data_IF_954426961006
#
_entry.id   IF_954426961006
#
_cell.length_a   1.000
_cell.length_b   1.000
_cell.length_c   1.000
_cell.angle_alpha   90.00
_cell.angle_beta   90.00
_cell.angle_gamma   90.00
#
_symmetry.space_group_name_H-M   'P 1'
#
loop_
_entity.id
_entity.type
_entity.pdbx_description
1 polymer ?
#
# COMPACT_ATOMS: atom_id res chain seq x y z
N UNK A 1 0.37 -13.14 -21.97
CA UNK A 1 1.42 -13.44 -21.52
C UNK A 1 1.18 -14.95 -20.68
N UNK A 2 1.87 -15.87 -21.08
CA UNK A 2 1.28 -16.91 -20.62
C UNK A 2 2.19 -17.00 -18.61
N UNK A 3 1.16 -17.32 -17.82
CA UNK A 3 1.13 -17.19 -16.67
C UNK A 3 2.57 -17.58 -16.26
N UNK A 4 3.69 -17.13 -15.52
CA UNK A 4 4.88 -17.49 -14.83
C UNK A 4 5.04 -18.99 -14.54
N UNK A 5 5.53 -19.57 -14.36
CA UNK A 5 5.72 -21.21 -13.88
C UNK A 5 6.13 -20.78 -12.54
N UNK A 6 4.84 -21.02 -11.30
CA UNK A 6 5.56 -21.33 -9.82
C UNK A 6 6.89 -22.21 -9.96
N UNK A 7 7.45 -21.04 -9.01
CA UNK A 7 8.72 -21.21 -8.32
C UNK A 7 8.59 -22.14 -7.20
N UNK A 8 7.31 -23.21 -7.48
CA UNK A 8 8.01 -24.11 -6.51
C UNK A 8 9.07 -24.88 -5.82
N UNK A 9 9.25 -24.22 -5.77
CA UNK A 9 11.25 -24.72 -5.00
C UNK A 9 11.48 -26.61 -4.82
N UNK A 10 11.80 -27.33 -5.43
CA UNK A 10 11.78 -28.94 -4.95
C UNK A 10 12.28 -28.86 -3.30
N UNK A 11 12.72 -27.78 -2.67
CA UNK A 11 12.36 -27.99 -1.23
C UNK A 11 11.39 -27.62 -0.39
N UNK A 12 10.47 -27.41 -1.17
CA UNK A 12 9.34 -26.74 -0.38
C UNK A 12 8.43 -27.87 0.22
N UNK A 13 8.45 -29.12 -0.80
CA UNK A 13 7.81 -29.94 -0.09
C UNK A 13 8.01 -30.61 0.73
N UNK A 14 9.66 -30.73 1.38
CA UNK A 14 9.88 -31.58 2.84
C UNK A 14 10.76 -31.17 3.76
N UNK A 15 10.36 -29.63 4.05
CA UNK A 15 10.79 -28.80 5.21
C UNK A 15 9.95 -28.74 6.15
N UNK A 16 9.86 -29.60 7.62
CA UNK A 16 8.92 -29.72 8.70
C UNK A 16 9.04 -28.44 8.93
N UNK A 17 7.83 -27.74 9.08
CA UNK A 17 7.34 -26.47 9.55
C UNK A 17 7.96 -26.17 11.06
N UNK A 18 8.47 -26.67 11.59
CA UNK A 18 9.36 -27.04 12.72
C UNK A 18 11.01 -26.90 12.26
N UNK A 19 11.39 -26.90 11.17
CA UNK A 19 12.51 -26.43 11.16
C UNK A 19 12.69 -24.92 10.46
N UNK A 20 11.60 -24.28 9.97
CA UNK A 20 11.64 -22.59 9.58
C UNK A 20 11.49 -21.57 10.75
N UNK A 21 11.29 -22.27 11.62
CA UNK A 21 10.76 -21.39 12.80
C UNK A 21 11.85 -21.40 14.22
N UNK A 22 12.72 -20.54 14.77
CA UNK A 22 13.27 -20.41 15.60
C UNK A 22 12.88 -21.10 16.95
N UNK A 23 13.07 -22.46 17.24
CA UNK A 23 13.32 -23.08 18.81
C UNK A 23 14.01 -21.85 19.90
N UNK A 24 14.25 -20.95 19.57
CA UNK A 24 15.09 -20.30 20.57
C UNK A 24 14.49 -19.18 20.84
N UNK A 25 12.96 -18.76 20.32
CA UNK A 25 11.87 -18.01 21.13
C UNK A 25 11.79 -18.66 22.15
N UNK A 26 12.55 -18.42 23.46
CA UNK A 26 12.52 -19.39 24.42
C UNK A 26 11.22 -19.90 24.68
N UNK A 27 10.64 -20.96 24.93
CA UNK A 27 8.82 -21.13 25.25
C UNK A 27 8.46 -21.23 26.02
N UNK A 28 9.73 -20.31 27.12
CA UNK A 28 9.10 -19.57 28.41
C UNK A 28 8.85 -18.24 28.38
N UNK A 29 9.27 -17.66 28.01
CA UNK A 29 9.18 -15.82 27.62
C UNK A 29 8.15 -15.80 27.32
N UNK A 30 6.96 -15.80 28.28
CA UNK A 30 5.60 -15.26 27.40
C UNK A 30 5.58 -13.51 27.58
N UNK A 31 5.92 -13.07 26.02
CA UNK A 31 5.73 -11.83 26.39
C UNK A 31 4.74 -11.01 26.74
N UNK A 32 4.74 -10.38 27.64
CA UNK A 32 3.74 -9.99 28.93
C UNK A 32 2.84 -8.83 27.64
N UNK A 33 1.30 -8.49 27.74
CA UNK A 33 1.45 -7.85 26.81
C UNK A 33 1.36 -6.42 27.31
N UNK A 34 1.75 -6.71 28.46
CA UNK A 34 2.55 -4.98 28.95
C UNK A 34 4.24 -4.54 27.68
N UNK A 35 4.37 -6.04 27.43
CA UNK A 35 5.75 -5.45 26.48
C UNK A 35 5.60 -4.86 24.88
N UNK A 36 4.00 -4.96 24.66
CA UNK A 36 3.65 -4.74 23.82
C UNK A 36 3.09 -3.18 23.47
N UNK A 37 2.94 -2.29 22.46
CA UNK A 37 2.19 -1.07 21.80
C UNK A 37 1.73 -1.88 20.86
N UNK A 38 -0.02 -0.70 21.40
CA UNK A 38 -0.86 -1.25 20.38
C UNK A 38 -0.59 -0.16 19.12
N UNK A 39 -0.76 -0.85 17.68
CA UNK A 39 -0.59 0.38 16.71
C UNK A 39 -2.27 0.80 16.01
N UNK A 40 -2.25 2.08 15.57
CA UNK A 40 -3.78 2.06 15.15
C UNK A 40 -3.98 1.07 13.83
N UNK A 41 -4.82 0.36 13.58
CA UNK A 41 -5.06 -0.32 12.60
C UNK A 41 -5.16 0.28 11.24
N UNK A 42 -5.43 1.45 10.76
CA UNK A 42 -5.31 2.29 10.21
C UNK A 42 -4.02 2.62 9.55
N UNK A 43 -3.05 2.67 10.62
CA UNK A 43 -1.36 2.87 9.97
C UNK A 43 -0.76 1.07 9.76
N UNK A 44 -1.66 0.11 9.76
CA UNK A 44 -1.30 -1.20 9.47
C UNK A 44 -2.27 -1.89 8.89
N UNK A 45 -3.04 -1.24 7.71
CA UNK A 45 -3.73 -1.72 7.08
C UNK A 45 -3.62 -2.59 5.91
N UNK A 46 -2.10 -3.28 5.89
CA UNK A 46 -1.55 -4.25 5.01
C UNK A 46 -1.52 -5.58 6.04
N UNK A 47 -1.31 -5.35 7.14
CA UNK A 47 -1.08 -6.35 7.79
C UNK A 47 -2.87 -7.20 8.44
N UNK A 48 -4.17 -6.18 8.61
CA UNK A 48 -5.44 -6.15 8.34
C UNK A 48 -5.59 -7.34 7.27
N UNK A 49 -5.75 -6.66 5.91
CA UNK A 49 -5.55 -7.24 4.79
C UNK A 49 -5.00 -8.58 4.83
N UNK A 50 -3.55 -8.60 4.93
CA UNK A 50 -3.55 -10.30 5.20
C UNK A 50 -3.91 -11.21 5.69
N UNK A 51 -4.01 -10.80 6.90
CA UNK A 51 -5.29 -11.27 8.18
C UNK A 51 -6.98 -11.47 7.71
N UNK A 52 -7.14 -11.02 6.86
CA UNK A 52 -9.17 -10.68 6.54
C UNK A 52 -8.55 -12.23 5.02
N UNK A 53 -7.45 -11.52 4.13
CA UNK A 53 -7.59 -12.44 2.63
C UNK A 53 -7.27 -13.75 3.29
N UNK A 54 -5.66 -14.13 3.93
CA UNK A 54 -4.97 -15.39 4.05
C UNK A 54 -5.60 -16.08 5.35
N UNK A 55 -6.20 -15.59 6.24
CA UNK A 55 -6.68 -16.25 7.24
C UNK A 55 -8.07 -16.21 7.42
N UNK A 56 -9.15 -15.64 6.99
CA UNK A 56 -10.23 -14.94 6.84
C UNK A 56 -10.50 -14.95 8.33
N UNK A 57 -9.55 -13.70 8.72
CA UNK A 57 -10.15 -13.41 9.87
C UNK A 57 -11.21 -12.07 9.55
N UNK A 58 -12.09 -11.92 10.26
CA UNK A 58 -13.10 -10.42 9.34
C UNK A 58 -12.36 -9.26 10.72
N UNK A 59 -11.91 -8.58 9.29
CA UNK A 59 -11.25 -7.06 9.79
C UNK A 59 -12.08 -6.22 10.72
N UNK A 60 -13.36 -6.35 11.06
CA UNK A 60 -14.30 -5.88 11.99
C UNK A 60 -13.74 -6.47 13.54
N UNK A 61 -13.32 -8.08 13.17
CA UNK A 61 -12.83 -8.59 14.38
C UNK A 61 -11.78 -8.28 15.33
N UNK A 62 -10.56 -7.52 14.34
CA UNK A 62 -9.33 -6.73 15.10
C UNK A 62 -9.20 -5.81 15.42
N UNK A 63 -8.99 -5.83 16.44
CA UNK A 63 -8.93 -4.94 17.18
C UNK A 63 -7.90 -3.98 17.57
N UNK A 64 -6.32 -4.78 17.59
CA UNK A 64 -5.59 -3.92 17.99
C UNK A 64 -4.17 -4.92 16.87
N UNK A 65 -3.10 -4.54 16.05
CA UNK A 65 -1.92 -4.74 16.23
C UNK A 65 -1.03 -4.11 17.01
N UNK A 66 -0.28 -5.57 17.77
CA UNK A 66 0.58 -4.94 18.96
C UNK A 66 2.15 -5.39 18.53
N UNK A 67 2.95 -4.35 18.62
CA UNK A 67 4.40 -4.39 18.11
C UNK A 67 4.83 -4.03 19.60
N UNK A 68 6.27 -5.26 19.20
CA UNK A 68 6.96 -5.44 20.57
C UNK A 68 7.74 -4.44 20.72
N UNK A 69 8.01 -3.81 22.04
CA UNK A 69 8.47 -2.91 22.85
C UNK A 69 9.84 -2.66 21.89
N UNK A 70 10.74 -2.21 21.77
CA UNK A 70 11.90 -1.42 20.82
C UNK A 70 13.44 -1.63 22.34
N UNK A 71 12.67 -2.25 23.38
CA UNK A 71 14.17 -2.48 24.71
C UNK A 71 14.20 -4.23 24.88
N UNK A 72 13.11 -5.01 24.34
CA UNK A 72 13.14 -6.52 23.38
C UNK A 72 14.26 -6.71 22.69
N UNK A 73 14.99 -7.99 23.03
CA UNK A 73 16.45 -7.92 22.39
C UNK A 73 15.70 -8.03 20.82
N UNK A 74 16.71 -8.01 20.06
CA UNK A 74 15.75 -7.85 18.89
C UNK A 74 16.51 -9.25 18.05
N UNK A 75 15.34 -10.11 17.82
CA UNK A 75 15.58 -11.26 17.07
C UNK A 75 16.95 -11.36 16.19
N UNK A 76 17.86 -12.64 16.51
CA UNK A 76 18.55 -12.82 15.64
C UNK A 76 18.61 -12.24 14.04
N UNK A 77 19.21 -11.73 13.28
CA UNK A 77 18.84 -10.80 12.34
C UNK A 77 18.33 -12.79 11.10
N UNK A 78 18.49 -14.09 11.65
CA UNK A 78 17.81 -14.84 10.94
C UNK A 78 17.01 -15.23 11.77
N UNK A 79 16.03 -14.70 12.62
CA UNK A 79 14.85 -15.00 13.53
C UNK A 79 13.45 -14.34 12.69
N UNK A 80 12.48 -14.72 12.55
CA UNK A 80 11.58 -13.54 11.54
C UNK A 80 11.24 -12.91 12.55
N UNK A 81 10.25 -11.70 12.17
CA UNK A 81 9.68 -10.43 13.32
C UNK A 81 8.41 -11.27 13.02
N UNK A 82 7.83 -10.98 15.00
CA UNK A 82 6.45 -11.77 15.32
C UNK A 82 5.25 -10.48 15.76
N UNK A 83 4.43 -10.22 15.65
CA UNK A 83 3.49 -9.12 15.92
C UNK A 83 2.79 -9.99 16.78
N UNK A 84 1.56 -9.56 17.59
CA UNK A 84 0.60 -9.88 18.38
C UNK A 84 -0.51 -9.37 17.39
N UNK A 85 -1.67 -9.61 17.41
CA UNK A 85 -2.42 -9.39 16.65
C UNK A 85 -4.07 -9.97 17.82
N UNK A 86 -4.59 -8.57 18.39
CA UNK A 86 -5.92 -8.89 18.89
C UNK A 86 -7.14 -8.84 18.29
N UNK A 87 -8.14 -9.80 18.73
CA UNK A 87 -9.15 -9.95 17.72
C UNK A 87 -10.07 -9.78 18.98
N UNK A 88 -11.47 -9.74 18.61
CA UNK A 88 -12.50 -10.20 19.79
C UNK A 88 -12.93 -11.63 20.37
N UNK A 89 -12.17 -12.11 19.72
CA UNK A 89 -11.89 -13.52 19.59
C UNK A 89 -10.93 -14.36 20.52
N UNK A 90 -9.97 -13.40 20.62
CA UNK A 90 -8.84 -14.05 21.32
C UNK A 90 -7.31 -13.43 20.78
N UNK A 91 -6.25 -13.96 20.96
CA UNK A 91 -4.89 -13.19 20.40
C UNK A 91 -4.59 -14.50 19.77
N UNK A 92 -3.59 -13.62 18.44
CA UNK A 92 -2.95 -14.07 17.76
C UNK A 92 -1.67 -13.37 17.39
N UNK A 93 -0.51 -14.74 17.35
CA UNK A 93 0.75 -14.03 17.00
C UNK A 93 0.95 -14.02 15.42
N UNK A 94 1.34 -13.21 14.74
CA UNK A 94 1.62 -13.40 12.91
C UNK A 94 3.22 -13.25 12.65
N UNK A 95 3.55 -14.25 11.97
CA UNK A 95 5.06 -14.41 11.33
C UNK A 95 5.28 -14.11 10.12
N UNK A 96 6.22 -14.16 9.75
CA UNK A 96 6.49 -13.92 7.84
C UNK A 96 7.91 -14.34 8.16
N UNK A 97 8.72 -15.61 8.18
CA UNK A 97 9.41 -16.18 7.90
C UNK A 97 10.23 -15.82 6.31
N UNK A 98 11.98 -15.57 6.80
CA UNK A 98 12.49 -15.52 5.49
C UNK A 98 12.54 -17.23 4.86
N UNK A 99 13.47 -17.83 3.75
CA UNK A 99 13.31 -19.08 3.51
C UNK A 99 14.99 -19.09 3.68
N UNK A 100 15.60 -20.10 3.33
CA UNK A 100 17.43 -20.29 3.59
C UNK A 100 18.19 -19.15 2.52
N UNK A 101 17.75 -19.14 1.49
CA UNK A 101 17.82 -17.84 0.14
C UNK A 101 17.47 -16.66 0.37
N UNK A 102 16.70 -16.09 2.08
CA UNK A 102 16.21 -15.07 1.99
C UNK A 102 14.95 -14.56 1.08
N UNK A 103 14.52 -15.42 0.46
CA UNK A 103 13.35 -15.17 0.09
C UNK A 103 12.39 -15.41 0.71
N UNK A 104 11.04 -14.66 0.60
CA UNK A 104 9.83 -14.30 1.40
C UNK A 104 8.92 -15.72 1.59
N UNK A 105 9.12 -16.34 2.97
CA UNK A 105 7.85 -17.85 3.22
C UNK A 105 6.84 -17.37 3.10
N UNK A 106 6.08 -18.25 3.86
CA UNK A 106 4.63 -18.32 3.91
C UNK A 106 4.33 -17.15 5.21
N UNK A 107 2.94 -17.30 5.22
CA UNK A 107 2.59 -16.02 6.21
C UNK A 107 1.95 -17.26 7.34
N UNK A 108 2.81 -16.76 8.56
CA UNK A 108 1.85 -18.09 9.89
C UNK A 108 1.55 -17.11 10.98
N UNK A 109 0.35 -17.78 10.98
CA UNK A 109 -0.57 -17.54 12.77
C UNK A 109 -0.51 -18.66 13.45
N UNK A 110 -0.41 -18.22 14.86
CA UNK A 110 -1.07 -19.20 16.02
C UNK A 110 -1.68 -18.35 16.59
N UNK A 111 -2.36 -19.07 17.94
CA UNK A 111 -3.23 -18.40 18.61
C UNK A 111 -2.69 -18.23 19.77
N UNK A 112 -2.69 -17.38 20.79
CA UNK A 112 -1.83 -17.33 21.82
C UNK A 112 -3.03 -17.21 23.31
N UNK A 113 -2.44 -18.03 24.11
CA UNK A 113 -3.68 -18.52 24.70
C UNK A 113 -3.88 -17.44 26.23
N UNK A 114 -4.98 -16.54 26.13
CA UNK A 114 -4.89 -15.68 26.95
C UNK A 114 -4.74 -15.79 28.64
N UNK A 115 -4.84 -17.18 29.07
CA UNK A 115 -4.61 -17.16 30.80
C UNK A 115 -2.80 -17.15 31.29
N UNK A 116 -2.26 -18.10 30.12
CA UNK A 116 -1.14 -18.90 30.61
C UNK A 116 0.04 -18.30 29.49
N UNK A 117 -0.38 -17.62 28.23
CA UNK A 117 0.66 -17.17 27.50
C UNK A 117 0.90 -18.32 26.56
N UNK A 118 0.71 -19.25 26.62
CA UNK A 118 1.40 -20.29 25.66
C UNK A 118 0.68 -20.40 24.29
N UNK A 119 1.44 -20.85 23.16
CA UNK A 119 1.31 -20.99 21.77
C UNK A 119 0.65 -22.30 21.51
N UNK A 120 -0.02 -21.92 20.17
CA UNK A 120 -0.63 -23.30 19.79
C UNK A 120 0.03 -23.66 19.11
N UNK A 121 0.03 -24.39 18.04
CA UNK A 121 0.88 -24.37 16.59
C UNK A 121 0.64 -23.44 15.94
N UNK A 122 1.51 -23.30 14.32
CA UNK A 122 1.77 -22.65 13.42
C UNK A 122 0.76 -23.01 12.36
N UNK A 123 -0.32 -22.29 12.06
CA UNK A 123 -1.26 -22.82 10.79
C UNK A 123 -0.41 -21.51 9.69
N UNK A 124 -0.33 -22.26 8.51
CA UNK A 124 0.08 -21.33 6.93
C UNK A 124 -1.72 -21.68 6.69
N UNK A 125 -1.89 -20.17 5.67
CA UNK A 125 -3.21 -20.20 5.05
C UNK A 125 -2.95 -21.24 4.10
N UNK A 126 -4.82 -21.60 3.31
CA UNK A 126 -5.13 -23.04 2.97
C UNK A 126 -4.39 -22.05 1.20
N UNK A 127 -4.21 -23.31 0.56
CA UNK A 127 -3.85 -22.91 -0.79
C UNK A 127 -4.95 -21.94 -1.70
N UNK A 128 -6.11 -22.28 -1.36
CA UNK A 128 -7.35 -21.89 -2.11
C UNK A 128 -7.07 -20.46 -1.67
N UNK A 129 -6.93 -19.57 -0.34
CA UNK A 129 -6.93 -18.07 0.23
C UNK A 129 -5.36 -17.85 -0.42
N UNK A 130 -4.35 -18.50 -0.50
CA UNK A 130 -3.12 -17.71 -1.39
C UNK A 130 -3.35 -17.45 -2.92
N UNK A 131 -4.23 -18.48 -3.33
CA UNK A 131 -4.06 -18.22 -4.85
C UNK A 131 -5.39 -16.79 -5.08
N UNK A 132 -6.32 -17.18 -4.49
CA UNK A 132 -7.25 -15.77 -3.91
C UNK A 132 -6.98 -14.31 -3.86
N UNK A 133 -5.72 -14.17 -2.83
CA UNK A 133 -4.90 -13.15 -2.33
C UNK A 133 -3.99 -12.85 -3.98
N UNK A 134 -3.52 -13.74 -4.41
CA UNK A 134 -2.62 -13.17 -5.35
C UNK A 134 -3.37 -13.05 -6.54
N UNK A 135 -4.58 -13.39 -6.76
CA UNK A 135 -5.10 -13.09 -8.11
C UNK A 135 -6.19 -11.51 -7.55
N UNK A 136 -6.58 -11.16 -6.65
CA UNK A 136 -6.81 -9.82 -6.60
C UNK A 136 -5.50 -9.02 -6.49
N UNK A 137 -4.42 -9.31 -5.80
CA UNK A 137 -3.36 -8.46 -5.70
C UNK A 137 -2.99 -8.28 -7.32
N UNK A 138 -2.96 -9.85 -8.39
CA UNK A 138 -2.78 -9.02 -9.76
C UNK A 138 -3.51 -8.62 -10.15
N UNK A 139 -4.66 -8.73 -9.88
CA UNK A 139 -5.98 -7.64 -10.45
C UNK A 139 -5.89 -5.99 -10.77
N UNK A 140 -5.57 -6.19 -8.92
CA UNK A 140 -5.10 -4.03 -8.36
C UNK A 140 -3.85 -4.33 -8.70
N UNK A 141 -3.09 -4.70 -9.48
CA UNK A 141 -2.04 -4.13 -10.25
C UNK A 141 -2.07 -4.02 -11.69
N UNK A 142 -2.72 -4.78 -12.51
CA UNK A 142 -3.33 -4.67 -13.47
C UNK A 142 -4.01 -3.22 -13.68
N UNK A 143 -5.35 -3.23 -12.80
CA UNK A 143 -5.87 -1.97 -12.97
C UNK A 143 -5.47 -0.82 -12.40
N UNK A 144 -4.29 -0.77 -11.84
CA UNK A 144 -3.37 0.49 -11.11
C UNK A 144 -2.51 0.25 -12.81
N UNK A 145 -2.46 -0.40 -13.78
CA UNK A 145 -1.58 -0.18 -14.94
C UNK A 145 -0.06 -0.99 -14.95
N UNK A 146 0.40 -1.38 -14.01
CA UNK A 146 1.53 -2.53 -13.63
C UNK A 146 1.74 -3.13 -14.86
N UNK A 147 2.95 -3.30 -15.48
CA UNK A 147 2.89 -4.33 -16.65
C UNK A 147 2.36 -3.98 -17.92
N UNK A 148 1.29 -2.76 -18.20
CA UNK A 148 0.99 -1.97 -19.58
C UNK A 148 2.85 -1.49 -19.66
N UNK A 149 3.12 -1.94 -20.84
CA UNK A 149 4.00 -0.49 -21.34
C UNK A 149 3.62 1.07 -21.24
N UNK A 150 4.80 1.39 -20.76
CA UNK A 150 4.18 2.85 -20.42
C UNK A 150 4.09 3.16 -22.05
N UNK A 151 3.23 4.05 -22.09
CA UNK A 151 2.63 4.81 -23.22
C UNK A 151 3.49 6.18 -23.15
N UNK A 152 3.63 6.36 -24.64
CA UNK A 152 4.14 8.07 -24.91
C UNK A 152 3.73 8.56 -23.71
N UNK A 153 4.64 9.44 -22.72
CA UNK A 153 4.04 10.51 -21.79
C UNK A 153 3.37 11.70 -22.75
N UNK A 154 2.53 12.02 -21.99
CA UNK A 154 1.72 13.34 -23.45
C UNK A 154 2.36 14.55 -22.86
N UNK A 155 2.09 15.86 -23.73
CA UNK A 155 2.38 17.02 -23.44
C UNK A 155 1.53 17.42 -22.17
N UNK A 156 0.35 17.16 -21.86
CA UNK A 156 -0.48 17.47 -21.02
C UNK A 156 -0.18 16.85 -19.56
N UNK A 157 0.59 15.31 -19.84
CA UNK A 157 0.85 14.71 -18.39
C UNK A 157 2.24 15.04 -18.22
N UNK A 158 3.45 15.95 -19.10
CA UNK A 158 4.34 16.31 -18.48
C UNK A 158 4.01 17.48 -17.53
N UNK A 159 2.75 18.68 -18.44
CA UNK A 159 2.51 19.49 -17.75
C UNK A 159 1.99 19.15 -16.52
N UNK A 160 1.20 18.56 -16.18
CA UNK A 160 0.34 18.27 -15.12
C UNK A 160 1.34 17.67 -13.84
N UNK A 161 2.58 17.63 -14.24
CA UNK A 161 3.60 17.35 -13.07
C UNK A 161 4.71 18.27 -12.61
N UNK A 162 5.60 18.94 -13.92
CA UNK A 162 6.06 20.00 -13.93
C UNK A 162 5.80 21.31 -14.45
N UNK A 163 4.45 21.66 -14.68
CA UNK A 163 4.45 23.09 -15.10
C UNK A 163 4.71 22.86 -16.69
N UNK A 164 4.43 23.65 -17.12
CA UNK A 164 5.04 24.74 -18.35
C UNK A 164 6.08 25.60 -18.27
N UNK A 165 7.11 25.73 -18.86
CA UNK A 165 8.39 26.67 -19.12
C UNK A 165 7.67 28.25 -19.44
N UNK A 166 6.94 28.19 -20.46
CA UNK A 166 6.29 29.68 -21.08
C UNK A 166 5.26 30.33 -20.05
N UNK A 167 5.27 29.43 -18.82
CA UNK A 167 4.24 29.84 -17.32
C UNK A 167 5.09 30.50 -16.41
N UNK A 168 6.82 30.44 -16.11
CA UNK A 168 7.10 30.60 -15.55
C UNK A 168 7.32 31.87 -14.94
N UNK A 169 6.77 33.15 -15.72
CA UNK A 169 6.27 33.70 -14.87
C UNK A 169 5.15 34.46 -13.82
N UNK A 170 4.58 33.27 -13.59
CA UNK A 170 3.43 33.49 -13.11
C UNK A 170 4.00 33.08 -11.68
N UNK A 171 4.95 32.76 -11.59
CA UNK A 171 5.57 32.28 -10.19
C UNK A 171 4.47 30.78 -8.98
N UNK A 172 3.88 30.21 -10.32
CA UNK A 172 3.30 29.24 -9.42
C UNK A 172 4.19 27.96 -8.86
N UNK A 173 3.51 27.43 -8.01
CA UNK A 173 4.44 26.08 -7.02
C UNK A 173 3.47 25.39 -7.25
N UNK A 174 4.15 23.71 -6.90
CA UNK A 174 2.91 22.88 -7.23
C UNK A 174 2.28 22.53 -7.75
N UNK A 175 1.09 22.02 -7.00
CA UNK A 175 -0.25 21.45 -7.59
C UNK A 175 -0.60 22.93 -8.84
N UNK A 176 -0.13 24.12 -8.32
CA UNK A 176 -0.93 25.36 -9.14
C UNK A 176 -0.05 25.35 -10.83
N UNK A 177 1.25 25.17 -10.55
CA UNK A 177 1.77 25.14 -11.53
C UNK A 177 1.66 24.08 -12.79
N UNK A 178 1.41 22.66 -12.12
CA UNK A 178 0.67 21.76 -13.11
C UNK A 178 -0.44 22.16 -13.27
N UNK A 179 -1.26 22.78 -13.05
CA UNK A 179 -2.91 23.20 -13.73
C UNK A 179 -2.58 24.47 -13.98
N UNK A 180 -2.21 25.35 -13.65
CA UNK A 180 -2.20 26.02 -15.33
C UNK A 180 -1.38 26.02 -16.47
N UNK A 181 -0.35 24.66 -16.39
CA UNK A 181 0.37 24.53 -17.23
C UNK A 181 -0.37 23.36 -18.34
N UNK A 182 -1.50 22.72 -17.42
CA UNK A 182 -2.01 21.63 -18.13
C UNK A 182 -3.84 23.03 -18.66
N UNK A 183 -4.11 24.00 -18.28
CA UNK A 183 -5.11 24.76 -18.62
C UNK A 183 -4.48 25.18 -19.72
N UNK A 184 -3.44 25.71 -19.95
CA UNK A 184 -2.41 25.87 -20.95
C UNK A 184 -2.78 25.75 -22.38
N UNK A 185 -2.33 24.60 -22.50
CA UNK A 185 -2.33 23.36 -23.27
C UNK A 185 -3.66 23.24 -23.61
N UNK A 186 -4.42 23.00 -22.89
CA UNK A 186 -6.12 22.46 -23.03
C UNK A 186 -6.93 23.34 -24.10
N UNK A 187 -5.89 24.63 -23.83
CA UNK A 187 -6.53 26.27 -24.69
C UNK A 187 -5.82 26.24 -25.81
N UNK A 188 -5.20 25.08 -26.32
CA UNK A 188 -4.74 25.73 -27.81
C UNK A 188 -3.14 26.10 -27.27
N UNK A 189 -2.66 26.56 -26.18
CA UNK A 189 -0.85 26.99 -26.02
C UNK A 189 -1.28 28.54 -26.63
N UNK A 190 -2.20 29.62 -25.91
CA UNK A 190 -2.51 30.86 -26.50
C UNK A 190 -1.27 31.41 -25.85
N UNK A 191 -0.74 32.64 -27.59
CA UNK A 191 0.43 33.33 -26.73
C UNK A 191 0.64 34.05 -25.46
N UNK A 192 1.89 33.49 -24.80
CA UNK A 192 2.32 34.90 -23.42
C UNK A 192 3.31 35.75 -23.30
N UNK A 193 3.70 35.59 -24.32
CA UNK A 193 4.71 36.83 -24.85
C UNK A 193 4.82 38.16 -24.38
N UNK A 194 3.78 38.80 -24.70
CA UNK A 194 3.36 40.04 -24.21
C UNK A 194 2.62 40.17 -23.21
N UNK A 195 2.61 41.45 -22.52
CA UNK A 195 1.92 41.91 -21.68
C UNK A 195 0.42 41.52 -21.45
N UNK A 196 -0.02 42.08 -22.70
CA UNK A 196 -1.13 41.77 -22.84
C UNK A 196 -1.97 40.14 -23.01
N UNK A 197 -0.87 39.72 -23.55
CA UNK A 197 -1.38 38.40 -23.89
C UNK A 197 -1.34 37.48 -22.13
N UNK A 198 -0.20 37.69 -21.23
CA UNK A 198 -0.17 37.40 -20.24
C UNK A 198 -1.50 37.83 -19.27
N UNK A 199 -2.45 39.05 -19.19
CA UNK A 199 -3.20 39.35 -18.60
C UNK A 199 -3.93 38.69 -19.12
N UNK A 200 -4.61 38.60 -20.43
CA UNK A 200 -5.59 37.85 -20.71
C UNK A 200 -5.98 36.38 -20.04
N UNK A 201 -4.48 35.53 -20.28
CA UNK A 201 -3.83 34.18 -19.26
C UNK A 201 -4.49 34.19 -18.08
N UNK A 202 -3.85 35.13 -17.23
CA UNK A 202 -4.18 35.45 -15.76
C UNK A 202 -5.59 35.24 -15.55
N UNK A 203 -6.76 36.67 -16.44
CA UNK A 203 -8.01 36.30 -16.12
C UNK A 203 -8.87 35.34 -16.45
N UNK A 204 -8.52 34.13 -17.38
CA UNK A 204 -8.78 32.78 -17.80
C UNK A 204 -8.71 31.93 -16.89
N UNK A 205 -7.26 32.18 -16.56
CA UNK A 205 -7.26 31.11 -14.98
C UNK A 205 -7.58 31.41 -13.94
N UNK A 206 -7.65 32.27 -13.49
CA UNK A 206 -8.60 32.97 -12.52
C UNK A 206 -9.88 32.74 -12.68
N UNK A 207 -10.49 32.82 -13.92
CA UNK A 207 -11.84 32.02 -13.84
C UNK A 207 -12.24 30.51 -13.74
N UNK A 208 -11.07 29.85 -14.23
CA UNK A 208 -10.96 28.32 -14.13
C UNK A 208 -10.76 28.06 -13.19
N UNK A 209 -9.97 28.31 -12.34
CA UNK A 209 -9.60 27.60 -10.76
C UNK A 209 -10.62 27.80 -9.76
N UNK A 210 -11.99 28.87 -9.77
CA UNK A 210 -12.50 28.85 -9.02
C UNK A 210 -14.06 27.49 -9.14
N UNK A 211 -13.92 26.97 -10.27
CA UNK A 211 -14.73 25.79 -10.75
C UNK A 211 -13.87 24.26 -10.76
N UNK A 212 -12.55 24.14 -11.16
CA UNK A 212 -11.55 23.36 -11.15
C UNK A 212 -11.01 22.94 -9.89
N UNK A 213 -10.92 21.83 -9.48
CA UNK A 213 -10.71 21.70 -8.25
C UNK A 213 -8.99 20.67 -8.77
N UNK A 214 -8.68 20.28 -9.76
CA UNK A 214 -7.61 19.64 -10.17
C UNK A 214 -6.71 19.05 -9.51
N UNK A 215 -7.83 17.48 -9.76
CA UNK A 215 -7.70 16.44 -8.32
C UNK A 215 -7.12 15.31 -9.35
N UNK A 216 -6.44 14.32 -8.45
CA UNK A 216 -5.50 13.54 -9.72
C UNK A 216 -4.53 13.94 -10.59
N UNK A 217 -4.24 15.37 -10.93
CA UNK A 217 -3.82 16.03 -11.86
C UNK A 217 -4.24 16.25 -13.01
N UNK A 218 -5.60 16.50 -12.86
CA UNK A 218 -6.77 15.92 -14.15
C UNK A 218 -7.39 17.81 -13.84
N UNK A 219 -7.20 18.31 -15.47
CA UNK A 219 -7.97 19.61 -14.98
C UNK A 219 -9.68 19.46 -15.91
N UNK A 220 -10.25 19.85 -15.76
CA UNK A 220 -11.77 19.80 -16.13
C UNK A 220 -12.09 20.95 -16.99
N UNK A 221 -11.15 21.42 -17.51
CA UNK A 221 -11.48 22.51 -18.77
C UNK A 221 -11.77 21.72 -20.12
N UNK A 222 -13.02 21.81 -20.69
CA UNK A 222 -13.99 21.27 -22.11
C UNK A 222 -14.31 19.98 -21.45
N UNK A 223 -14.63 20.09 -20.29
CA UNK A 223 -15.47 18.53 -19.81
C UNK A 223 -16.87 19.04 -19.73
N UNK A 224 -17.72 18.09 -19.25
CA UNK A 224 -18.70 18.04 -19.08
C UNK A 224 -18.32 17.81 -17.25
N UNK A 225 -18.88 19.34 -16.45
CA UNK A 225 -18.78 18.75 -14.91
C UNK A 225 -19.98 17.61 -14.41
N UNK A 226 -19.17 16.70 -13.89
CA UNK A 226 -19.96 15.57 -13.53
C UNK A 226 -20.06 16.31 -12.40
N UNK A 227 -21.30 16.43 -11.69
CA UNK A 227 -21.35 17.10 -10.11
C UNK A 227 -21.32 15.11 -9.55
N UNK A 228 -20.48 14.97 -8.83
CA UNK A 228 -20.16 14.09 -7.85
C UNK A 228 -21.47 13.92 -6.82
N UNK A 229 -22.78 13.67 -7.07
CA UNK A 229 -23.12 14.15 -5.99
C UNK A 229 -23.15 13.16 -4.86
N UNK A 230 -23.12 13.61 -3.83
CA UNK A 230 -22.89 13.33 -2.49
C UNK A 230 -24.03 12.08 -2.05
N UNK A 231 -23.46 11.36 -2.00
CA UNK A 231 -23.96 9.97 -1.22
C UNK A 231 -22.73 9.38 -0.06
#
# INVERSE_FOLDING_TARGET
MPPQPRFSHPSDAHLSLTLLLPATLHPNTFPNLKDYTPVDTEDFEFTVEILTSLFALPSESITAVLLPHMHIPLPHHSDPSTFLIQTTSGTFELTYPSTYDLSPGPWLLRTVHPWHGARGPWIAPTEERERAAEEENLRRNIEAGWGRPLGEITEEQRASVAGCRELGWMELVGRRNGHAGVLWIKMGKPGVGTEEERREFVRRWREHVRGCGFVKRECNYGGEVETTGDR
#
